data_IF_093301663122
#
_entry.id   IF_093301663122
#
_cell.length_a   1.000
_cell.length_b   1.000
_cell.length_c   1.000
_cell.angle_alpha   90.00
_cell.angle_beta   90.00
_cell.angle_gamma   90.00
#
_symmetry.space_group_name_H-M   'P 1'
#
loop_
_entity.id
_entity.type
_entity.pdbx_description
1 polymer ?
#
# COMPACT_ATOMS: atom_id res chain seq x y z
N UNK A 1 -18.64 4.04 -14.75
CA UNK A 1 -18.09 5.15 -14.71
C UNK A 1 -16.73 5.61 -14.29
N UNK A 2 -16.58 5.44 -12.69
CA UNK A 2 -15.23 5.40 -12.30
C UNK A 2 -14.23 4.41 -12.96
N UNK A 3 -14.34 3.37 -13.10
CA UNK A 3 -13.21 2.59 -13.95
C UNK A 3 -12.82 2.89 -15.30
N UNK A 4 -12.80 3.87 -15.89
CA UNK A 4 -12.43 4.15 -16.61
C UNK A 4 -11.42 5.19 -16.57
N UNK A 5 -12.11 6.62 -16.08
CA UNK A 5 -11.21 7.35 -15.82
C UNK A 5 -9.61 6.51 -14.65
N UNK A 6 -9.80 5.74 -14.11
CA UNK A 6 -9.05 5.02 -13.44
C UNK A 6 -7.93 4.56 -14.17
N UNK A 7 -8.43 4.23 -15.61
CA UNK A 7 -7.08 3.42 -15.83
C UNK A 7 -6.27 4.42 -17.02
N UNK A 8 -7.33 5.78 -17.15
CA UNK A 8 -6.67 7.15 -18.27
C UNK A 8 -5.26 7.36 -17.49
N UNK A 9 -6.13 7.87 -16.02
CA UNK A 9 -5.32 8.41 -15.18
C UNK A 9 -3.71 7.58 -14.03
N UNK A 10 -4.04 6.48 -13.85
CA UNK A 10 -3.04 5.29 -13.53
C UNK A 10 -1.77 5.59 -14.38
N UNK A 11 -1.66 5.59 -14.93
CA UNK A 11 -0.47 4.82 -16.17
C UNK A 11 -0.24 3.50 -16.38
N UNK A 12 0.79 2.96 -17.51
CA UNK A 12 0.70 1.62 -17.32
C UNK A 12 1.50 0.64 -16.11
N UNK A 13 0.63 0.63 -15.15
CA UNK A 13 0.73 0.01 -13.92
C UNK A 13 0.41 -1.77 -14.24
N UNK A 14 1.10 -2.63 -13.33
CA UNK A 14 1.24 -3.55 -13.47
C UNK A 14 0.16 -3.89 -12.52
N UNK A 15 -0.86 -4.16 -12.71
CA UNK A 15 -2.20 -4.50 -11.92
C UNK A 15 -1.99 -5.65 -11.51
N UNK A 16 -2.36 -6.39 -10.24
CA UNK A 16 -2.10 -7.72 -10.16
C UNK A 16 -3.28 -8.30 -11.20
N UNK A 17 -3.47 -9.11 -11.55
CA UNK A 17 -4.63 -9.54 -12.86
C UNK A 17 -5.78 -10.40 -11.94
N UNK A 18 -5.52 -10.98 -10.88
CA UNK A 18 -6.35 -11.33 -10.04
C UNK A 18 -7.78 -10.64 -8.98
N UNK A 19 -6.71 -9.40 -8.65
CA UNK A 19 -6.97 -8.46 -7.56
C UNK A 19 -7.69 -6.94 -8.19
N UNK A 20 -7.26 -6.06 -9.64
CA UNK A 20 -6.81 -5.30 -10.28
C UNK A 20 -6.28 -4.00 -9.20
N UNK A 21 -6.01 -4.64 -8.37
CA UNK A 21 -4.80 -3.66 -7.36
C UNK A 21 -3.79 -3.52 -8.18
N UNK A 22 -2.83 -2.10 -7.83
CA UNK A 22 -1.76 -2.07 -8.50
C UNK A 22 -0.94 -2.41 -6.62
N UNK A 23 -0.34 -4.13 -7.23
CA UNK A 23 0.12 -4.68 -6.00
C UNK A 23 1.15 -5.80 -6.98
N UNK A 24 2.21 -6.19 -6.53
CA UNK A 24 3.09 -6.62 -6.81
C UNK A 24 3.84 -7.89 -6.12
N UNK A 25 3.48 -8.84 -6.28
CA UNK A 25 5.04 -9.91 -5.37
C UNK A 25 6.19 -9.95 -5.97
N UNK A 26 7.09 -9.13 -5.12
CA UNK A 26 8.35 -9.28 -5.42
C UNK A 26 9.08 -10.63 -5.00
N UNK A 27 8.11 -11.18 -3.99
CA UNK A 27 8.61 -12.62 -3.54
C UNK A 27 6.97 -13.13 -2.96
N UNK A 28 6.94 -14.36 -2.97
CA UNK A 28 6.19 -14.99 -2.06
C UNK A 28 5.48 -14.45 -0.68
N UNK A 29 6.26 -13.92 -0.08
CA UNK A 29 6.71 -12.89 1.36
C UNK A 29 6.64 -11.65 1.09
N UNK A 30 6.97 -10.73 0.07
CA UNK A 30 7.12 -9.46 0.31
C UNK A 30 6.05 -8.95 -1.24
N UNK A 31 5.50 -7.46 -0.54
CA UNK A 31 4.24 -7.37 -1.20
C UNK A 31 4.95 -6.04 -1.63
N UNK A 32 5.30 -5.43 -2.75
CA UNK A 32 5.42 -3.72 -3.20
C UNK A 32 3.34 -3.35 -3.47
N UNK A 33 3.59 -2.53 -3.10
CA UNK A 33 2.07 -1.84 -3.24
C UNK A 33 1.76 -0.38 -3.23
N UNK A 34 0.98 0.57 -3.76
CA UNK A 34 1.01 1.82 -4.17
C UNK A 34 0.08 2.08 -2.55
N UNK A 35 0.38 3.37 -2.26
CA UNK A 35 -0.20 3.44 -0.71
C UNK A 35 -1.89 3.73 -0.71
N UNK A 36 -2.57 3.06 0.15
CA UNK A 36 -4.06 3.08 0.00
C UNK A 36 -4.48 4.12 0.21
N UNK A 37 -6.16 4.05 -0.22
CA UNK A 37 -6.64 5.37 0.56
C UNK A 37 -8.06 5.43 0.93
N UNK A 38 -8.45 5.57 2.18
CA UNK A 38 -10.01 5.79 2.78
C UNK A 38 -10.65 6.92 2.26
N UNK A 39 -9.78 8.12 2.00
CA UNK A 39 -10.69 9.07 1.73
C UNK A 39 -10.77 9.47 0.18
N UNK A 40 -11.73 10.05 -0.52
CA UNK A 40 -12.10 10.75 -1.43
C UNK A 40 -11.18 12.38 -1.88
N UNK A 41 -10.42 12.62 -2.82
CA UNK A 41 -11.16 11.99 -4.22
C UNK A 41 -9.73 11.10 -4.26
N UNK A 42 -9.03 10.81 -3.66
CA UNK A 42 -7.77 10.03 -3.76
C UNK A 42 -8.10 8.21 -4.12
N UNK A 43 -9.14 7.82 -3.65
CA UNK A 43 -10.15 6.89 -4.08
C UNK A 43 -10.38 6.38 -5.77
N UNK A 44 -10.17 7.62 -6.22
CA UNK A 44 -10.47 7.78 -7.76
C UNK A 44 -9.40 6.67 -8.30
N UNK A 45 -8.18 7.03 -8.11
CA UNK A 45 -6.75 6.47 -8.58
C UNK A 45 -5.91 6.24 -7.55
N UNK A 46 -6.52 5.89 -6.52
CA UNK A 46 -5.11 5.02 -5.40
C UNK A 46 -5.77 3.97 -5.16
N UNK A 47 -5.06 2.15 -4.72
CA UNK A 47 -5.98 0.95 -3.77
C UNK A 47 -7.09 1.42 -3.14
N UNK A 48 -8.12 1.30 -3.30
CA UNK A 48 -9.02 1.11 -2.06
C UNK A 48 -8.82 0.46 -1.09
N UNK A 49 -8.76 1.13 0.66
CA UNK A 49 -7.58 -0.09 1.70
C UNK A 49 -8.49 -1.14 1.91
N UNK A 50 -10.23 -0.88 1.48
CA UNK A 50 -11.13 -1.95 2.46
C UNK A 50 -10.10 -3.37 1.15
N UNK A 51 -10.39 -3.31 -0.03
CA UNK A 51 -9.72 -4.35 -0.87
C UNK A 51 -8.45 -4.68 -1.11
N UNK A 52 -7.44 -4.23 -0.44
CA UNK A 52 -6.54 -4.04 0.21
C UNK A 52 -6.13 -5.26 1.28
N UNK A 53 -6.74 -4.55 2.33
CA UNK A 53 -7.15 -5.89 3.60
C UNK A 53 -7.77 -7.08 3.60
N UNK A 54 -8.97 -7.10 2.50
CA UNK A 54 -9.95 -8.00 2.51
C UNK A 54 -8.82 -9.34 1.38
N UNK A 55 -7.99 -8.43 0.60
CA UNK A 55 -7.13 -9.25 -0.32
C UNK A 55 -6.05 -9.68 0.84
N UNK A 56 -5.27 -9.02 1.69
CA UNK A 56 -4.64 -9.82 2.33
C UNK A 56 -5.43 -10.64 3.35
N UNK A 57 -5.94 -10.70 4.11
CA UNK A 57 -6.93 -11.27 4.82
C UNK A 57 -6.80 -12.71 4.10
N UNK A 58 -7.31 -12.71 2.91
CA UNK A 58 -8.03 -13.89 2.27
C UNK A 58 -6.69 -14.98 1.67
N UNK A 59 -5.68 -13.73 1.82
CA UNK A 59 -4.22 -14.64 1.06
C UNK A 59 -3.41 -14.90 2.01
N UNK A 60 -3.51 -14.32 3.20
CA UNK A 60 -2.32 -14.56 3.95
C UNK A 60 -2.93 -14.49 5.61
N UNK A 61 -4.31 -14.37 5.95
CA UNK A 61 -4.95 -14.38 6.98
C UNK A 61 -4.85 -13.32 8.62
N UNK A 62 -3.56 -13.79 9.49
CA UNK A 62 -2.96 -12.96 10.48
C UNK A 62 -1.62 -12.94 10.06
N UNK A 63 -0.97 -13.53 9.23
CA UNK A 63 0.42 -13.81 8.68
C UNK A 63 1.14 -12.29 7.49
N UNK A 64 0.02 -11.10 8.03
CA UNK A 64 0.66 -10.18 6.94
C UNK A 64 0.86 -8.34 7.77
N UNK A 65 1.59 -7.71 7.37
CA UNK A 65 1.80 -6.48 8.12
C UNK A 65 2.41 -5.41 6.82
N UNK A 66 2.14 -4.41 7.13
CA UNK A 66 2.67 -3.17 6.12
C UNK A 66 3.55 -2.34 6.70
N UNK A 67 4.47 -2.02 5.70
CA UNK A 67 5.35 -0.78 5.90
C UNK A 67 5.14 0.32 5.66
N UNK A 68 4.90 0.95 6.05
CA UNK A 68 4.65 2.73 5.63
C UNK A 68 5.81 3.40 5.88
N UNK A 69 6.20 3.87 4.76
CA UNK A 69 7.51 5.06 4.40
C UNK A 69 7.23 6.46 4.00
N UNK A 70 5.61 6.72 3.94
CA UNK A 70 5.60 7.96 3.43
C UNK A 70 5.29 8.85 4.26
N UNK A 71 6.38 9.91 4.52
CA UNK A 71 6.49 11.28 5.35
C UNK A 71 5.38 11.81 5.15
N UNK A 72 4.47 12.26 3.96
CA UNK A 72 2.86 12.45 4.12
C UNK A 72 1.97 12.24 5.60
N UNK A 73 2.18 11.04 5.35
CA UNK A 73 1.46 10.39 6.07
C UNK A 73 0.59 9.08 5.51
N UNK A 74 0.26 8.14 6.11
CA UNK A 74 -0.69 6.39 6.23
C UNK A 74 -1.55 7.32 5.12
N UNK A 75 -2.42 8.13 5.54
CA UNK A 75 -3.68 8.60 5.05
C UNK A 75 -5.41 7.50 5.76
N UNK A 76 -5.20 7.00 7.01
CA UNK A 76 -5.93 5.99 7.15
C UNK A 76 -5.47 5.68 8.92
N UNK A 77 -6.27 5.48 9.61
CA UNK A 77 -5.88 4.96 10.80
C UNK A 77 -5.49 3.90 11.29
N UNK A 78 -4.08 3.43 12.01
CA UNK A 78 -3.78 2.44 12.15
C UNK A 78 -4.69 0.77 12.31
N UNK A 79 -5.79 1.28 12.98
CA UNK A 79 -6.92 0.32 13.67
C UNK A 79 -7.61 0.21 12.20
N UNK A 80 -7.86 0.69 11.00
CA UNK A 80 -7.99 -0.03 10.09
C UNK A 80 -7.30 -1.13 9.39
N UNK A 81 -6.21 -1.67 9.73
CA UNK A 81 -4.89 -2.07 9.31
C UNK A 81 -4.62 -3.54 10.80
N UNK A 82 -5.21 -3.42 11.31
CA UNK A 82 -5.47 -4.06 12.88
C UNK A 82 -4.42 -4.03 13.95
N UNK A 83 -3.40 -2.00 13.67
CA UNK A 83 -2.33 -2.13 14.35
C UNK A 83 -1.50 -3.33 13.86
N UNK A 84 -1.49 -4.17 12.39
CA UNK A 84 -0.53 -4.32 11.60
C UNK A 84 0.16 -3.36 10.87
N UNK A 85 0.83 -2.39 11.51
CA UNK A 85 1.51 -1.07 10.56
C UNK A 85 2.63 -0.69 11.14
N UNK A 86 4.14 -0.74 10.19
CA UNK A 86 4.88 -0.05 11.02
C UNK A 86 5.57 1.04 10.16
N UNK A 87 5.50 2.07 10.89
CA UNK A 87 6.23 3.37 10.57
C UNK A 87 7.35 3.57 10.33
N UNK A 88 7.96 3.89 8.92
CA UNK A 88 9.13 4.02 8.67
C UNK A 88 9.30 5.75 7.72
N UNK A 89 8.86 7.16 8.21
CA UNK A 89 8.80 8.15 7.52
C UNK A 89 9.77 8.59 6.72
N UNK A 90 9.83 8.80 5.35
CA UNK A 90 10.80 9.86 4.72
C UNK A 90 10.45 10.70 3.56
N UNK A 91 10.60 11.35 3.32
CA UNK A 91 10.41 12.25 2.11
C UNK A 91 10.19 11.75 0.65
N UNK A 92 9.21 11.82 -0.35
CA UNK A 92 8.91 11.46 -0.85
C UNK A 92 10.50 11.82 -2.33
N UNK A 93 10.87 10.95 -2.73
CA UNK A 93 12.20 10.92 -3.77
C UNK A 93 13.53 11.30 -3.12
N UNK A 94 13.58 10.90 -1.76
CA UNK A 94 15.07 11.00 -1.02
C UNK A 94 15.30 9.83 -0.93
N UNK A 95 16.36 9.44 -0.54
CA UNK A 95 16.95 8.08 0.04
C UNK A 95 16.45 8.17 1.81
N UNK A 96 16.05 7.03 2.51
CA UNK A 96 15.57 6.69 3.36
C UNK A 96 17.16 7.49 4.52
N UNK A 97 17.10 7.75 5.22
CA UNK A 97 18.09 8.20 6.79
C UNK A 97 18.36 6.83 7.07
N UNK A 98 19.85 6.94 6.91
CA UNK A 98 20.74 5.41 6.89
C UNK A 98 20.21 4.76 8.81
N UNK A 99 19.89 5.81 9.37
CA UNK A 99 19.47 5.25 10.49
C UNK A 99 17.97 4.08 10.70
N UNK A 100 17.21 4.50 10.17
CA UNK A 100 16.32 3.67 9.31
C UNK A 100 16.31 2.07 9.20
N UNK A 101 17.20 2.08 8.27
CA UNK A 101 17.47 0.68 7.59
C UNK A 101 17.94 -0.46 8.35
N UNK A 102 18.43 -0.45 10.01
CA UNK A 102 18.11 -1.21 10.51
C UNK A 102 16.59 -1.93 11.32
N UNK A 103 16.32 -1.15 11.45
CA UNK A 103 14.71 -0.95 12.13
C UNK A 103 13.40 -1.48 10.72
N UNK A 104 13.79 -1.47 9.84
CA UNK A 104 13.35 -1.52 8.36
C UNK A 104 13.40 -3.07 8.12
N UNK A 105 14.72 -3.54 8.48
CA UNK A 105 15.48 -5.11 7.67
C UNK A 105 15.72 -5.90 9.48
N UNK A 106 15.58 -5.43 9.70
CA UNK A 106 16.17 -6.11 11.85
C UNK A 106 14.65 -6.61 12.16
#
# INVERSE_FOLDING_TARGET
MASILRHIVAGPRAKHEETGLDLCYVTSKIIATSGPSQTYPQLAYRNPLDRLVRFLDAKHGDGWAIWEFRAEGTGYPDEAVYGRIRHYPWPDHHPPPFGLVPGIVG
#
